data_IF_605460004476
#
_entry.id   IF_605460004476
#
_cell.length_a   1.000
_cell.length_b   1.000
_cell.length_c   1.000
_cell.angle_alpha   90.00
_cell.angle_beta   90.00
_cell.angle_gamma   90.00
#
_symmetry.space_group_name_H-M   'P 1'
#
loop_
_entity.id
_entity.type
_entity.pdbx_description
1 polymer ?
#
# COMPACT_ATOMS: atom_id res chain seq x y z
N UNK A 1 -5.81 34.25 6.64
CA UNK A 1 -5.47 33.22 7.32
C UNK A 1 -5.58 31.73 7.17
N UNK A 2 -4.97 31.20 6.44
CA UNK A 2 -5.67 29.99 6.07
C UNK A 2 -4.57 28.70 6.62
N UNK A 3 -5.30 27.86 7.30
CA UNK A 3 -4.00 26.90 8.50
C UNK A 3 -4.60 26.05 6.97
N UNK A 4 -2.64 25.65 7.09
CA UNK A 4 -1.93 24.88 6.41
C UNK A 4 -2.34 22.99 7.05
N UNK A 5 -3.05 22.36 6.15
CA UNK A 5 -3.36 20.99 7.20
C UNK A 5 -2.28 20.17 6.63
N UNK A 6 -1.51 20.01 7.32
CA UNK A 6 -0.36 19.20 7.69
C UNK A 6 -0.49 17.95 7.63
N UNK A 7 -0.37 17.59 6.20
CA UNK A 7 -0.11 16.06 6.47
C UNK A 7 0.91 15.32 7.01
N UNK A 8 0.67 15.06 8.31
CA UNK A 8 1.18 14.39 9.16
C UNK A 8 1.89 13.09 8.68
N UNK A 9 3.20 13.33 7.94
CA UNK A 9 4.27 12.52 7.71
C UNK A 9 4.23 11.04 8.67
N UNK A 10 4.10 10.40 8.24
CA UNK A 10 4.51 8.97 9.40
C UNK A 10 5.58 8.91 10.29
N UNK A 11 5.99 9.39 11.46
CA UNK A 11 6.95 9.42 12.20
C UNK A 11 7.91 8.56 11.94
N UNK A 12 9.01 8.88 10.97
CA UNK A 12 10.35 8.14 11.10
C UNK A 12 10.93 7.26 12.66
N UNK A 13 10.59 6.14 12.24
CA UNK A 13 10.91 4.87 13.52
C UNK A 13 9.50 4.24 13.47
N UNK A 14 8.15 4.17 12.85
CA UNK A 14 7.24 3.31 13.01
C UNK A 14 7.68 1.93 12.15
N UNK A 15 8.39 0.85 12.61
CA UNK A 15 8.51 -0.29 12.07
C UNK A 15 6.94 -0.66 11.78
N UNK A 16 6.98 -0.68 10.34
CA UNK A 16 6.03 -1.14 9.51
C UNK A 16 5.76 -2.46 9.53
N UNK A 17 4.76 -2.49 10.84
CA UNK A 17 4.19 -3.82 11.76
C UNK A 17 3.41 -4.47 10.57
N UNK A 18 3.48 -5.50 10.21
CA UNK A 18 2.67 -6.20 9.35
C UNK A 18 1.54 -6.45 10.27
N UNK A 19 0.08 -6.71 10.22
CA UNK A 19 -0.93 -6.71 10.42
C UNK A 19 -0.94 -5.49 11.89
N UNK A 20 -0.77 -4.25 11.48
CA UNK A 20 -2.28 -3.29 12.10
C UNK A 20 -3.50 -3.40 12.13
N UNK A 21 -4.62 -3.38 13.60
CA UNK A 21 -4.89 -3.72 12.70
C UNK A 21 -6.42 -2.75 11.96
N UNK A 22 -7.55 -3.64 11.10
CA UNK A 22 -7.53 -3.11 10.32
C UNK A 22 -8.84 -2.16 10.32
N UNK A 23 -8.85 -1.00 10.92
CA UNK A 23 -10.07 -0.05 11.28
C UNK A 23 -11.06 0.65 10.16
N UNK A 24 -12.67 -0.66 9.96
CA UNK A 24 -13.10 0.02 8.81
C UNK A 24 -13.76 1.27 8.96
N UNK A 25 -14.31 2.14 8.04
CA UNK A 25 -14.46 3.13 7.74
C UNK A 25 -15.52 3.41 7.24
N UNK A 26 -16.48 3.95 7.04
CA UNK A 26 -17.98 4.37 6.22
C UNK A 26 -17.68 4.22 4.74
N UNK A 27 -18.15 3.24 3.58
CA UNK A 27 -17.61 3.42 2.93
C UNK A 27 -16.29 2.32 2.23
N UNK A 28 -15.54 2.24 3.13
CA UNK A 28 -14.52 1.15 2.85
C UNK A 28 -15.15 -0.39 2.15
N UNK A 29 -14.41 -1.25 1.25
CA UNK A 29 -14.95 -2.41 1.21
C UNK A 29 -14.02 -3.49 2.24
N UNK A 30 -14.84 -4.06 2.55
CA UNK A 30 -14.05 -5.15 3.36
C UNK A 30 -14.24 -6.69 3.30
N UNK A 31 -13.62 -7.44 3.80
CA UNK A 31 -13.98 -9.26 3.32
C UNK A 31 -14.39 -9.31 5.06
N UNK A 32 -15.53 -9.86 4.93
CA UNK A 32 -15.87 -10.51 6.88
C UNK A 32 -15.70 -11.56 6.32
N UNK A 33 -14.19 -11.87 7.58
CA UNK A 33 -14.08 -13.58 7.32
C UNK A 33 -15.11 -14.62 7.99
N UNK A 34 -15.99 -13.96 9.15
CA UNK A 34 -17.28 -15.06 9.57
C UNK A 34 -17.88 -14.76 8.83
N UNK A 35 -18.37 -14.68 7.53
CA UNK A 35 -19.68 -14.68 6.76
C UNK A 35 -18.85 -15.28 5.35
N UNK A 36 -17.64 -16.11 5.96
CA UNK A 36 -17.12 -16.85 4.63
C UNK A 36 -16.25 -16.25 3.81
N UNK A 37 -15.64 -14.77 3.87
CA UNK A 37 -14.74 -14.23 3.23
C UNK A 37 -16.03 -13.32 2.44
N UNK A 38 -17.42 -13.11 2.98
CA UNK A 38 -18.18 -12.00 1.65
C UNK A 38 -17.96 -10.80 1.88
N UNK A 39 -17.54 -9.82 0.87
CA UNK A 39 -17.08 -8.54 0.80
C UNK A 39 -18.26 -8.09 0.48
N UNK A 40 -18.15 -6.81 1.20
CA UNK A 40 -19.34 -5.52 1.45
C UNK A 40 -18.79 -4.13 1.65
N UNK A 41 -19.45 -3.12 0.77
CA UNK A 41 -18.72 -2.05 1.62
C UNK A 41 -19.64 -1.39 2.87
N UNK A 42 -18.58 -0.91 3.64
CA UNK A 42 -19.36 -0.73 5.23
C UNK A 42 -20.11 0.55 4.80
N UNK A 43 -21.73 0.25 5.46
CA UNK A 43 -22.06 1.72 4.88
C UNK A 43 -23.35 1.73 6.86
N UNK A 44 -22.71 1.65 7.62
CA UNK A 44 -22.72 2.07 8.63
C UNK A 44 -21.49 1.55 10.17
N UNK A 45 -21.05 2.56 10.70
CA UNK A 45 -20.10 1.99 11.88
C UNK A 45 -20.80 2.12 13.48
N UNK A 46 -20.44 0.75 14.03
CA UNK A 46 -20.84 1.22 15.71
C UNK A 46 -20.81 1.93 15.96
N UNK A 47 -21.62 2.43 17.19
CA UNK A 47 -22.11 3.73 17.52
C UNK A 47 -22.81 3.19 19.21
N UNK A 48 -23.70 4.34 19.59
CA UNK A 48 -23.85 4.43 21.25
C UNK A 48 -25.76 3.67 20.61
N UNK A 49 -25.78 3.82 19.40
CA UNK A 49 -27.25 3.34 18.41
C UNK A 49 -27.08 2.27 18.08
N UNK A 50 -26.14 1.83 17.55
CA UNK A 50 -25.77 0.38 16.75
C UNK A 50 -24.16 -0.17 17.56
N UNK A 51 -24.47 -1.43 18.10
CA UNK A 51 -24.00 -2.32 18.39
C UNK A 51 -22.81 -3.45 17.38
N UNK A 52 -23.09 -3.22 16.21
CA UNK A 52 -22.65 -3.75 15.04
C UNK A 52 -22.20 -2.36 13.62
N UNK A 53 -21.22 -2.91 12.98
CA UNK A 53 -20.84 -2.79 11.70
C UNK A 53 -22.39 -3.28 10.58
N UNK A 54 -22.58 -2.13 9.97
CA UNK A 54 -23.89 -2.79 8.76
C UNK A 54 -22.99 -2.93 7.36
N UNK A 55 -22.96 -3.90 6.19
CA UNK A 55 -22.66 -3.76 5.24
C UNK A 55 -23.24 -4.21 4.04
N UNK A 56 -23.09 -3.80 3.14
CA UNK A 56 -23.93 -3.83 1.89
C UNK A 56 -22.81 -4.29 0.89
N UNK A 57 -23.82 -5.64 -0.44
CA UNK A 57 -22.51 -6.35 -1.37
C UNK A 57 -22.44 -5.18 -2.52
N UNK A 58 -21.21 -5.25 -3.24
CA UNK A 58 -21.36 -4.40 -4.22
C UNK A 58 -22.16 -4.68 -5.50
N UNK A 59 -22.92 -3.61 -5.73
CA UNK A 59 -23.77 -4.28 -6.17
C UNK A 59 -25.49 -4.55 -5.94
N UNK A 60 -25.51 -4.24 -4.55
CA UNK A 60 -26.88 -4.24 -4.11
C UNK A 60 -27.15 -5.62 -3.37
N UNK A 61 -28.70 -6.16 -2.65
CA UNK A 61 -28.93 -7.18 -2.06
C UNK A 61 -28.71 -6.90 -0.67
N UNK A 62 -28.79 -7.76 -0.04
CA UNK A 62 -29.23 -8.17 1.60
C UNK A 62 -28.06 -7.39 2.21
N UNK A 63 -28.41 -6.14 2.82
CA UNK A 63 -27.32 -5.94 4.45
C UNK A 63 -27.03 -6.88 5.18
N UNK A 64 -25.96 -7.41 5.69
CA UNK A 64 -25.33 -7.70 6.76
C UNK A 64 -25.07 -7.31 8.17
N UNK A 65 -24.84 -8.03 9.08
CA UNK A 65 -24.32 -6.82 10.44
C UNK A 65 -22.53 -8.04 10.77
N UNK A 66 -21.75 -7.44 11.08
CA UNK A 66 -20.24 -7.95 11.12
C UNK A 66 -20.00 -7.32 12.83
N UNK A 67 -19.21 -8.03 13.65
CA UNK A 67 -18.93 -7.71 15.10
C UNK A 67 -18.37 -6.14 15.30
N UNK A 68 -19.05 -5.20 16.30
CA UNK A 68 -18.53 -4.37 16.54
C UNK A 68 -17.10 -4.14 16.81
N UNK A 69 -15.99 -5.56 17.17
CA UNK A 69 -14.89 -5.22 17.73
C UNK A 69 -13.95 -5.27 16.03
N UNK A 70 -14.45 -5.19 15.05
CA UNK A 70 -14.13 -5.78 13.30
C UNK A 70 -12.74 -6.38 13.22
N UNK A 71 -12.41 -7.37 14.35
CA UNK A 71 -12.19 -8.44 14.12
C UNK A 71 -11.47 -9.41 13.36
N UNK A 72 -13.47 -10.13 12.66
CA UNK A 72 -13.50 -10.44 11.48
C UNK A 72 -12.93 -9.63 10.39
N UNK A 73 -13.59 -8.17 10.42
CA UNK A 73 -13.07 -7.80 9.29
C UNK A 73 -11.75 -7.44 8.67
N UNK A 74 -11.40 -7.61 6.71
CA UNK A 74 -10.40 -7.30 6.85
C UNK A 74 -10.25 -6.23 5.60
N UNK A 75 -9.71 -5.31 4.60
CA UNK A 75 -9.56 -4.75 3.90
C UNK A 75 -9.55 -5.80 2.84
N UNK A 76 -10.45 -5.26 1.58
CA UNK A 76 -10.14 -6.01 0.63
C UNK A 76 -8.70 -5.79 -0.62
N UNK A 77 -7.82 -6.79 -0.98
CA UNK A 77 -6.58 -6.38 -1.38
C UNK A 77 -6.73 -5.79 -2.56
N UNK A 78 -6.61 -4.65 -2.79
CA UNK A 78 -6.57 -3.94 -4.21
C UNK A 78 -5.32 -4.25 -5.20
N UNK A 79 -5.06 -5.27 -6.00
CA UNK A 79 -3.89 -5.47 -6.43
C UNK A 79 -2.69 -4.85 -7.21
N UNK A 80 -1.70 -4.92 -7.23
CA UNK A 80 -0.38 -3.84 -7.48
C UNK A 80 -0.38 -4.18 -8.88
N UNK A 81 -0.24 -2.59 -9.59
CA UNK A 81 0.25 -2.99 -10.93
C UNK A 81 1.84 -2.99 -11.48
N UNK A 82 2.14 -1.64 -10.62
CA UNK A 82 3.53 -1.85 -10.88
C UNK A 82 3.93 -0.65 -9.76
N UNK A 83 5.43 -0.75 -9.70
CA UNK A 83 6.05 -0.16 -8.71
C UNK A 83 7.21 0.87 -9.14
N UNK A 84 7.17 1.98 -8.89
CA UNK A 84 8.44 3.16 -9.14
C UNK A 84 9.26 3.88 -8.96
N UNK A 85 10.44 3.89 -8.95
CA UNK A 85 11.11 4.88 -7.80
C UNK A 85 11.28 6.32 -7.44
N UNK A 86 10.90 6.39 -6.60
CA UNK A 86 11.17 7.88 -6.29
C UNK A 86 12.39 8.57 -6.51
N UNK A 87 12.32 9.72 -6.45
CA UNK A 87 13.66 10.89 -6.86
C UNK A 87 13.89 11.19 -5.62
N UNK A 88 14.65 10.10 -4.91
CA UNK A 88 15.35 10.42 -3.66
C UNK A 88 16.42 9.23 -3.69
N UNK A 89 17.38 9.43 -2.82
CA UNK A 89 18.89 8.38 -2.69
C UNK A 89 18.43 7.31 -1.86
N UNK A 90 18.86 6.42 -2.71
CA UNK A 90 19.05 5.08 -1.99
C UNK A 90 19.78 5.00 -0.24
N UNK A 91 19.51 4.34 0.48
CA UNK A 91 19.76 4.46 2.05
C UNK A 91 19.98 3.25 2.35
N UNK A 92 21.98 2.76 2.62
CA UNK A 92 22.02 1.75 2.99
C UNK A 92 21.96 1.62 4.56
N UNK A 93 21.02 0.70 5.48
CA UNK A 93 21.23 0.14 6.53
C UNK A 93 22.10 -0.85 6.91
N UNK A 94 23.22 -0.89 7.62
CA UNK A 94 24.12 -1.49 7.91
C UNK A 94 23.51 -2.80 9.20
N UNK A 95 22.75 -2.43 10.07
CA UNK A 95 22.22 -3.24 11.04
C UNK A 95 21.22 -4.46 10.21
N UNK A 96 20.58 -4.50 9.36
CA UNK A 96 19.71 -5.18 8.62
C UNK A 96 20.33 -5.85 7.46
N UNK A 97 22.28 -5.20 6.71
CA UNK A 97 22.57 -5.31 6.10
C UNK A 97 22.09 -5.47 4.48
N UNK A 98 21.37 -3.91 4.06
CA UNK A 98 20.45 -3.99 3.09
C UNK A 98 20.23 -2.86 2.68
N UNK A 99 19.91 -2.37 1.50
CA UNK A 99 20.02 -1.11 0.91
C UNK A 99 18.43 -0.70 0.78
N UNK A 100 18.23 0.33 0.89
CA UNK A 100 15.91 0.60 0.93
C UNK A 100 16.48 1.66 -0.23
N UNK A 101 15.65 1.59 -1.47
CA UNK A 101 14.99 2.69 -2.13
C UNK A 101 13.77 3.14 -2.29
N UNK A 102 13.76 4.15 -1.83
CA UNK A 102 12.14 4.84 -1.78
C UNK A 102 11.35 4.59 -3.06
N UNK A 103 10.29 4.30 -2.78
CA UNK A 103 9.01 4.14 -3.75
C UNK A 103 7.70 4.34 -4.16
N UNK A 104 6.77 4.53 -5.25
CA UNK A 104 5.63 4.70 -4.97
C UNK A 104 5.01 3.40 -5.02
N UNK A 105 4.45 2.53 -4.90
CA UNK A 105 3.13 1.56 -5.58
C UNK A 105 1.74 2.17 -5.63
N UNK A 106 1.77 1.47 -6.93
CA UNK A 106 0.67 1.72 -7.83
C UNK A 106 -0.73 0.49 -7.90
N UNK A 107 -1.76 0.75 -7.52
CA UNK A 107 -3.05 -0.19 -7.38
C UNK A 107 -3.61 0.29 -8.47
N UNK A 108 -4.33 -1.02 -8.88
CA UNK A 108 -5.60 -1.28 -10.06
C UNK A 108 -6.39 -0.19 -9.87
N UNK A 109 -6.31 0.46 -8.87
CA UNK A 109 -8.36 1.58 -8.39
C UNK A 109 -7.59 2.91 -8.97
N UNK A 110 -5.68 3.24 -9.58
CA UNK A 110 -5.70 4.22 -9.26
C UNK A 110 -4.50 4.86 -8.18
N UNK A 111 -4.99 4.15 -6.90
CA UNK A 111 -4.65 4.51 -5.46
C UNK A 111 -3.06 4.50 -5.70
N UNK A 112 -2.23 5.40 -5.51
CA UNK A 112 -0.82 5.10 -4.44
C UNK A 112 -0.30 5.24 -3.20
N UNK A 113 0.94 4.75 -2.92
CA UNK A 113 1.25 4.28 -1.57
C UNK A 113 2.73 4.45 -1.42
N UNK A 114 3.31 5.47 -0.78
CA UNK A 114 4.77 5.24 -1.17
C UNK A 114 5.45 4.26 0.16
N UNK A 115 6.41 3.81 0.14
CA UNK A 115 6.94 2.43 0.37
C UNK A 115 8.59 2.83 0.13
N UNK A 116 9.34 1.55 0.41
CA UNK A 116 10.51 0.72 0.38
C UNK A 116 11.24 -0.20 -0.53
N UNK A 117 11.84 -0.34 -1.14
CA UNK A 117 12.17 -1.68 -2.44
C UNK A 117 13.11 -1.63 -1.46
N UNK A 118 13.58 -2.62 -0.86
CA UNK A 118 14.34 -3.43 0.19
C UNK A 118 15.31 -4.19 -0.65
N UNK A 119 16.64 -3.77 -0.89
CA UNK A 119 17.47 -4.91 -1.66
C UNK A 119 18.42 -5.34 -0.50
N UNK A 120 18.71 -6.66 -0.72
CA UNK A 120 20.25 -7.21 -0.17
C UNK A 120 21.34 -7.06 -1.58
N UNK A 121 22.83 -6.94 -0.56
CA UNK A 121 23.67 -6.55 -1.04
C UNK A 121 24.26 -7.25 -2.12
N UNK A 122 23.78 -9.00 -2.75
CA UNK A 122 23.67 -9.32 -4.24
C UNK A 122 23.24 -8.79 -4.75
N UNK A 123 21.55 -8.62 -4.73
CA UNK A 123 20.74 -7.47 -5.39
C UNK A 123 21.67 -6.54 -6.01
N UNK A 124 21.95 -5.42 -5.13
CA UNK A 124 22.59 -4.45 -5.60
C UNK A 124 23.80 -4.43 -6.37
N UNK A 125 24.70 -5.42 -6.03
CA UNK A 125 25.36 -5.56 -7.10
C UNK A 125 25.21 -6.19 -8.57
N UNK A 126 23.88 -6.83 -8.73
CA UNK A 126 23.62 -7.63 -9.62
C UNK A 126 22.87 -6.15 -10.88
N UNK A 127 22.18 -5.39 -9.77
CA UNK A 127 21.58 -3.90 -10.40
C UNK A 127 22.38 -3.12 -11.26
N UNK A 128 23.41 -2.77 -9.85
CA UNK A 128 24.64 -2.29 -10.83
C UNK A 128 24.95 -2.57 -12.26
N UNK A 129 25.13 -3.70 -12.48
CA UNK A 129 25.38 -4.22 -13.34
C UNK A 129 24.85 -4.14 -14.78
N UNK A 130 23.01 -4.21 -14.16
CA UNK A 130 22.19 -4.80 -15.47
C UNK A 130 22.14 -2.65 -15.74
N UNK A 131 21.83 -2.15 -14.75
CA UNK A 131 21.08 -0.60 -15.01
C UNK A 131 22.40 0.08 -15.69
N UNK A 132 23.49 -0.30 -15.34
CA UNK A 132 25.05 -0.07 -16.16
C UNK A 132 24.72 -0.50 -17.92
N UNK A 133 24.51 -1.47 -18.52
CA UNK A 133 23.86 -2.14 -19.36
C UNK A 133 23.20 -1.67 -20.45
N UNK A 134 21.91 -0.98 -19.53
CA UNK A 134 20.71 -0.21 -20.15
C UNK A 134 20.85 0.89 -20.60
N UNK A 135 22.06 1.28 -19.45
CA UNK A 135 22.24 2.87 -20.02
C UNK A 135 23.41 2.97 -21.22
N UNK A 136 23.95 2.20 -21.11
CA UNK A 136 24.83 2.07 -21.80
C UNK A 136 23.96 1.57 -23.59
N UNK A 137 23.37 0.69 -23.89
CA UNK A 137 22.63 0.70 -24.53
C UNK A 137 21.83 1.62 -25.05
N UNK A 138 21.04 2.34 -24.01
CA UNK A 138 20.60 3.83 -24.27
C UNK A 138 21.52 4.69 -25.00
N UNK A 139 22.82 5.14 -24.79
CA UNK A 139 23.15 5.79 -25.45
C UNK A 139 24.07 5.11 -27.12
N UNK A 140 24.09 4.01 -27.61
CA UNK A 140 24.67 3.22 -28.23
C UNK A 140 23.03 3.65 -29.23
N UNK A 141 22.17 3.26 -28.47
CA UNK A 141 20.81 4.09 -29.58
C UNK A 141 20.63 4.97 -29.83
N UNK A 142 21.06 5.79 -29.23
CA UNK A 142 20.93 7.35 -29.57
C UNK A 142 22.14 7.99 -30.84
N UNK A 143 23.21 7.52 -30.72
CA UNK A 143 23.91 7.69 -31.43
C UNK A 143 23.77 7.38 -33.27
N UNK A 144 23.25 5.84 -33.10
CA UNK A 144 22.61 5.16 -34.53
C UNK A 144 21.65 6.12 -35.08
N UNK A 145 20.82 7.18 -34.41
CA UNK A 145 19.87 8.04 -35.05
C UNK A 145 20.69 9.41 -35.32
N UNK A 146 21.64 9.12 -35.47
CA UNK A 146 22.21 10.87 -35.43
C UNK A 146 22.99 10.66 -36.95
#
# INVERSE_FOLDING_TARGET
MSKQSSHQLPSLGAELTPGAPFHPRLGDLALDLAKGGKIGVVVALPSDSSASYQLRPPGGGEDWRARNDGKTLRPVPVPVTHVTPMKRDAVYDHRAQQAALPATVHYEDGGTCESMLVLTPAQVELYYIQLGQLIEARESAREQVR
#
